data_IF_704550926103
#
_entry.id   IF_704550926103
#
_cell.length_a   1.000
_cell.length_b   1.000
_cell.length_c   1.000
_cell.angle_alpha   90.00
_cell.angle_beta   90.00
_cell.angle_gamma   90.00
#
_symmetry.space_group_name_H-M   'P 1'
#
loop_
_entity.id
_entity.type
_entity.pdbx_description
1 polymer ?
#
# COMPACT_ATOMS: atom_id res chain seq x y z
N UNK A 1 18.13 27.25 0.25
CA UNK A 1 16.67 26.30 -0.13
C UNK A 1 16.15 27.04 -1.21
N UNK A 2 15.48 26.21 -2.00
CA UNK A 2 14.82 26.77 -3.25
C UNK A 2 13.30 26.89 -2.63
N UNK A 3 12.75 28.02 -3.35
CA UNK A 3 11.43 28.59 -3.16
C UNK A 3 10.39 27.78 -2.51
N UNK A 4 10.17 27.06 -3.73
CA UNK A 4 9.13 25.97 -3.85
C UNK A 4 8.91 25.12 -2.57
N UNK A 5 10.37 24.35 -2.44
CA UNK A 5 10.95 23.32 -1.27
C UNK A 5 10.35 23.96 -0.07
N UNK A 6 10.62 25.70 0.65
CA UNK A 6 10.06 26.47 1.33
C UNK A 6 8.23 26.36 1.73
N UNK A 7 8.03 26.65 0.09
CA UNK A 7 6.24 26.74 0.20
C UNK A 7 5.98 25.43 0.65
N UNK A 8 6.30 24.56 -0.27
CA UNK A 8 5.98 22.78 0.22
C UNK A 8 5.86 22.72 2.01
N UNK A 9 6.60 22.69 2.22
CA UNK A 9 7.08 22.71 3.68
C UNK A 9 6.13 23.74 4.94
N UNK A 10 6.11 24.89 4.28
CA UNK A 10 4.97 25.71 5.13
C UNK A 10 3.39 24.94 4.87
N UNK A 11 3.33 24.58 3.71
CA UNK A 11 1.74 23.78 3.79
C UNK A 11 1.48 22.58 3.93
N UNK A 12 2.54 21.67 3.64
CA UNK A 12 2.47 20.67 5.07
C UNK A 12 2.66 20.90 6.58
N UNK A 13 3.24 21.44 6.74
CA UNK A 13 3.27 22.46 8.08
C UNK A 13 1.55 22.68 8.65
N UNK A 14 1.14 23.65 7.73
CA UNK A 14 -0.17 24.55 7.98
C UNK A 14 -0.91 23.09 8.21
N UNK A 15 -1.38 21.91 7.24
CA UNK A 15 -1.94 20.72 6.98
C UNK A 15 -2.11 19.70 8.03
N UNK A 16 -0.84 19.74 9.50
CA UNK A 16 -1.18 19.06 10.57
C UNK A 16 -1.60 20.12 11.68
N UNK A 17 -2.49 18.87 12.16
CA UNK A 17 -3.20 19.56 13.38
C UNK A 17 -2.20 20.69 14.50
N UNK A 18 -2.69 21.92 14.33
CA UNK A 18 -2.28 23.10 15.78
C UNK A 18 -0.51 22.88 15.18
N UNK A 19 -0.56 23.13 13.68
CA UNK A 19 0.57 23.62 13.14
C UNK A 19 2.08 22.48 13.03
N UNK A 20 1.54 21.52 13.89
CA UNK A 20 2.61 20.52 14.78
C UNK A 20 2.75 19.31 13.98
N UNK A 21 4.05 18.95 14.08
CA UNK A 21 4.08 17.79 12.99
C UNK A 21 3.75 16.48 14.17
N UNK A 22 4.34 16.77 15.20
CA UNK A 22 4.46 16.17 16.35
C UNK A 22 2.50 15.95 16.65
N UNK A 23 1.98 16.51 16.24
CA UNK A 23 0.18 16.20 16.42
C UNK A 23 -0.88 14.83 15.64
N UNK A 24 -1.35 14.29 16.65
CA UNK A 24 -1.56 13.13 15.57
C UNK A 24 -2.71 13.25 14.56
N UNK A 25 -2.61 12.87 13.04
CA UNK A 25 -2.88 12.68 11.95
C UNK A 25 -4.26 11.77 11.87
N UNK A 26 -5.04 12.09 10.88
CA UNK A 26 -6.42 11.13 10.84
C UNK A 26 -6.03 9.95 10.62
N UNK A 27 -6.25 8.42 10.86
CA UNK A 27 -5.80 7.21 10.57
C UNK A 27 -5.68 7.33 8.97
N UNK A 28 -6.09 7.59 8.23
CA UNK A 28 -5.74 7.67 6.69
C UNK A 28 -4.57 8.51 6.27
N UNK A 29 -4.58 9.05 7.02
CA UNK A 29 -3.49 10.65 7.01
C UNK A 29 -3.64 11.36 6.60
N UNK A 30 -2.82 12.42 6.34
CA UNK A 30 -2.62 13.85 6.31
C UNK A 30 -3.21 14.26 4.70
N UNK A 31 -4.69 15.30 5.03
CA UNK A 31 -5.15 15.32 3.79
C UNK A 31 -4.86 15.47 2.33
N UNK A 32 -4.05 16.77 2.80
CA UNK A 32 -2.89 17.49 1.73
C UNK A 32 -2.02 16.32 1.40
N UNK A 33 -1.56 15.58 2.18
CA UNK A 33 -0.78 14.08 1.47
C UNK A 33 -1.20 13.82 0.41
N UNK A 34 -2.66 12.99 0.87
CA UNK A 34 -3.53 12.24 -0.01
C UNK A 34 -3.54 12.72 -1.19
N UNK A 35 -4.42 14.16 -1.39
CA UNK A 35 -4.44 14.80 -2.70
C UNK A 35 -3.70 15.14 -3.65
N UNK A 36 -2.16 15.13 -2.50
CA UNK A 36 -0.91 15.11 -3.77
C UNK A 36 -0.77 13.71 -4.08
N UNK A 37 -0.98 12.39 -3.43
CA UNK A 37 -0.96 10.97 -4.26
C UNK A 37 -1.75 10.71 -5.21
N UNK A 38 -3.06 11.47 -5.18
CA UNK A 38 -3.97 11.24 -5.94
C UNK A 38 -3.67 11.82 -7.04
N UNK A 39 -3.56 13.25 -7.25
CA UNK A 39 -2.90 13.88 -8.32
C UNK A 39 -1.71 13.48 -9.11
N UNK A 40 -0.56 12.81 -8.36
CA UNK A 40 0.49 12.10 -8.61
C UNK A 40 0.25 10.79 -9.54
N UNK A 41 -1.10 9.86 -8.90
CA UNK A 41 -1.30 8.66 -9.75
C UNK A 41 -1.89 9.17 -11.11
N UNK A 42 -2.84 10.18 -11.01
CA UNK A 42 -3.58 10.76 -12.09
C UNK A 42 -2.85 11.32 -13.26
N UNK A 43 -1.59 11.46 -12.93
CA UNK A 43 -0.58 12.64 -14.07
C UNK A 43 0.20 11.38 -14.27
N UNK A 44 0.59 10.20 -14.03
CA UNK A 44 0.89 8.96 -14.17
C UNK A 44 0.14 8.18 -15.10
N UNK A 45 -0.97 7.95 -14.69
CA UNK A 45 -1.97 7.01 -15.34
C UNK A 45 -2.76 7.39 -16.36
N UNK A 46 -2.83 8.79 -16.16
CA UNK A 46 -3.95 9.44 -17.44
C UNK A 46 -5.32 9.31 -16.66
N UNK A 47 -5.65 9.05 -15.38
CA UNK A 47 -7.11 8.52 -15.34
C UNK A 47 -7.10 9.56 -13.89
N UNK A 48 -8.66 9.21 -13.70
CA UNK A 48 -8.88 10.36 -12.29
C UNK A 48 -8.44 9.32 -10.97
N UNK A 49 -7.63 10.25 -9.90
CA UNK A 49 -7.77 9.30 -8.93
C UNK A 49 -8.56 9.36 -7.76
N UNK A 50 -9.37 9.13 -6.44
CA UNK A 50 -10.06 9.82 -5.72
C UNK A 50 -9.24 9.84 -4.47
N UNK A 51 -8.57 11.04 -3.87
CA UNK A 51 -7.78 10.96 -2.76
C UNK A 51 -8.46 10.25 -0.89
N UNK A 52 -9.61 9.92 -1.47
CA UNK A 52 -10.49 9.00 -0.44
C UNK A 52 -10.36 7.56 -0.21
N UNK A 53 -9.43 7.27 -1.45
CA UNK A 53 -9.01 5.91 -1.61
C UNK A 53 -7.68 6.30 -1.39
N UNK A 54 -6.72 6.66 -0.99
CA UNK A 54 -5.66 6.90 -0.59
C UNK A 54 -5.25 6.63 0.96
N UNK A 55 -4.83 5.62 1.71
CA UNK A 55 -4.56 5.44 3.17
C UNK A 55 -2.60 5.17 2.72
N UNK A 56 -2.21 6.38 3.79
CA UNK A 56 -1.09 6.32 4.15
C UNK A 56 -0.85 5.26 5.64
N UNK A 57 0.59 4.86 4.92
CA UNK A 57 1.13 3.65 5.77
C UNK A 57 2.46 4.01 6.16
N UNK A 58 2.77 3.58 7.45
CA UNK A 58 4.30 3.39 7.35
C UNK A 58 5.39 2.48 6.84
N UNK A 59 5.44 2.84 5.08
CA UNK A 59 6.09 1.84 4.50
C UNK A 59 4.83 1.14 3.60
N UNK A 60 5.66 0.78 3.05
CA UNK A 60 4.59 -0.49 1.92
C UNK A 60 4.26 -2.03 2.48
N UNK A 61 5.25 -2.35 3.41
CA UNK A 61 5.06 -3.35 3.87
C UNK A 61 4.36 -3.58 5.17
N UNK A 62 3.79 -2.26 5.67
CA UNK A 62 2.69 -2.32 6.92
C UNK A 62 1.22 -1.88 6.12
N UNK A 63 1.62 -1.69 4.83
CA UNK A 63 -0.11 -1.43 4.28
C UNK A 63 -0.23 -2.96 3.28
N UNK A 64 0.91 -3.68 3.16
CA UNK A 64 0.74 -5.03 2.81
C UNK A 64 -0.12 -5.77 4.27
N UNK A 65 0.29 -5.67 5.07
CA UNK A 65 0.33 -6.34 6.38
C UNK A 65 -1.21 -5.96 6.65
N UNK A 66 -1.77 -4.95 6.61
CA UNK A 66 -2.66 -4.91 6.87
C UNK A 66 -3.88 -5.07 5.54
N UNK A 67 -3.41 -5.22 4.62
CA UNK A 67 -4.10 -5.38 3.37
C UNK A 67 -4.72 -7.24 3.23
N UNK A 68 -3.66 -7.94 4.03
CA UNK A 68 -3.93 -9.13 4.08
C UNK A 68 -4.47 -9.34 5.32
N UNK A 69 -4.19 -9.18 6.59
CA UNK A 69 -4.59 -8.94 7.60
C UNK A 69 -6.26 -8.81 7.39
N UNK A 70 -6.73 -8.34 6.49
CA UNK A 70 -8.72 -8.39 6.10
C UNK A 70 -9.23 -9.70 6.04
N UNK A 71 -7.90 -10.36 5.45
CA UNK A 71 -8.62 -11.85 4.59
C UNK A 71 -8.02 -12.80 5.91
N UNK A 72 -7.43 -12.49 6.92
CA UNK A 72 -7.67 -13.35 7.99
C UNK A 72 -8.89 -13.75 8.22
N UNK A 73 -9.88 -14.45 7.84
CA UNK A 73 -10.97 -14.91 8.45
C UNK A 73 -11.09 -16.59 8.06
N UNK A 74 -11.91 -17.58 8.40
CA UNK A 74 -12.12 -18.60 7.93
C UNK A 74 -13.56 -19.18 8.13
N UNK A 75 -13.81 -19.69 6.18
CA UNK A 75 -15.22 -20.37 6.14
C UNK A 75 -15.13 -21.52 5.71
N UNK A 76 -16.47 -22.15 6.46
CA UNK A 76 -16.74 -23.68 6.58
C UNK A 76 -14.96 -24.37 7.18
N UNK A 77 -14.71 -23.52 8.15
CA UNK A 77 -13.49 -24.28 8.63
C UNK A 77 -12.39 -24.56 8.37
N UNK A 78 -12.23 -23.92 7.04
CA UNK A 78 -10.84 -23.54 5.93
C UNK A 78 -10.09 -22.30 5.71
N UNK A 79 -9.38 -21.53 6.01
CA UNK A 79 -8.47 -20.40 5.99
C UNK A 79 -8.55 -19.97 4.22
N UNK A 80 -9.02 -18.69 4.32
CA UNK A 80 -8.53 -17.85 2.79
C UNK A 80 -7.05 -18.49 2.42
N UNK A 81 -7.29 -18.65 1.13
CA UNK A 81 -6.13 -18.53 0.59
C UNK A 81 -5.86 -17.43 -0.18
N UNK A 82 -4.65 -17.18 -0.46
CA UNK A 82 -3.91 -16.07 -1.24
C UNK A 82 -3.03 -16.73 -1.85
N UNK A 83 -3.16 -16.24 -3.53
CA UNK A 83 -2.11 -16.21 -4.26
C UNK A 83 -0.93 -15.61 -4.65
N UNK A 84 0.08 -16.24 -4.71
CA UNK A 84 1.67 -15.45 -4.64
C UNK A 84 2.59 -16.01 -5.20
N UNK A 85 3.52 -15.34 -6.44
CA UNK A 85 4.10 -15.81 -7.50
C UNK A 85 5.29 -16.61 -6.61
N UNK A 86 6.03 -17.42 -7.63
CA UNK A 86 7.01 -18.21 -7.26
C UNK A 86 8.48 -17.46 -8.85
N UNK A 87 9.41 -17.13 -8.92
CA UNK A 87 9.80 -16.50 -7.14
C UNK A 87 9.35 -15.03 -6.50
N UNK A 88 9.53 -14.46 -5.31
CA UNK A 88 8.70 -13.47 -5.02
C UNK A 88 9.34 -12.89 -3.72
N UNK A 89 9.00 -11.74 -3.33
CA UNK A 89 9.44 -11.19 -1.88
C UNK A 89 9.15 -11.62 -1.01
N UNK A 90 10.12 -12.17 -0.17
CA UNK A 90 9.83 -13.15 1.25
C UNK A 90 8.70 -12.12 2.23
N UNK A 91 8.28 -11.22 2.16
CA UNK A 91 7.44 -10.38 3.26
C UNK A 91 6.10 -11.26 2.93
N UNK A 92 5.18 -11.52 1.63
CA UNK A 92 4.55 -12.01 1.61
C UNK A 92 4.56 -13.61 2.42
N UNK A 93 5.37 -14.43 2.10
CA UNK A 93 5.33 -15.75 2.74
C UNK A 93 5.31 -15.47 4.27
N UNK A 94 6.18 -14.42 4.73
CA UNK A 94 6.03 -14.10 6.62
C UNK A 94 4.92 -13.85 6.63
N UNK A 95 4.23 -12.78 6.56
CA UNK A 95 2.95 -12.49 6.78
C UNK A 95 1.68 -13.56 6.89
N UNK A 96 1.72 -14.03 5.57
CA UNK A 96 0.81 -15.43 5.58
C UNK A 96 0.63 -16.42 6.70
N UNK A 97 2.13 -16.75 6.39
CA UNK A 97 2.35 -18.10 7.98
C UNK A 97 1.76 -17.13 8.86
N UNK A 98 2.36 -15.79 9.25
CA UNK A 98 1.98 -15.19 10.28
C UNK A 98 0.11 -15.10 10.80
N UNK A 99 -0.59 -14.66 9.60
CA UNK A 99 -1.73 -14.72 9.76
C UNK A 99 -2.93 -16.28 9.63
N UNK A 100 -1.99 -17.13 9.42
CA UNK A 100 -2.60 -18.51 9.20
C UNK A 100 -3.40 -18.96 7.71
N UNK A 101 -3.17 -18.42 6.79
CA UNK A 101 -3.69 -17.51 5.32
C UNK A 101 -2.66 -19.08 4.51
N UNK A 102 -3.91 -19.45 4.00
CA UNK A 102 -3.27 -20.52 3.02
C UNK A 102 -2.54 -19.79 1.68
N UNK A 103 -1.13 -20.43 1.34
CA UNK A 103 -0.21 -20.11 0.68
C UNK A 103 -0.84 -20.96 -1.18
N UNK A 104 -0.93 -20.56 -1.98
CA UNK A 104 -1.48 -21.01 -3.29
C UNK A 104 -0.12 -19.71 -4.47
N UNK A 105 0.70 -21.02 -4.66
CA UNK A 105 1.72 -20.57 -5.11
C UNK A 105 1.29 -20.40 -6.81
N UNK A 106 1.66 -19.78 -7.38
CA UNK A 106 1.94 -19.51 -9.28
C UNK A 106 3.39 -19.48 -9.36
N UNK A 107 3.65 -20.34 -10.31
CA UNK A 107 5.42 -19.89 -11.19
C UNK A 107 5.14 -18.94 -11.79
N UNK A 108 6.30 -18.16 -12.42
CA UNK A 108 6.72 -17.27 -13.31
C UNK A 108 7.92 -17.88 -14.38
N UNK A 109 7.37 -17.71 -15.98
CA UNK A 109 7.74 -18.60 -16.34
C UNK A 109 9.29 -17.62 -17.00
N UNK A 110 10.50 -18.84 -16.75
CA UNK A 110 11.60 -17.87 -16.39
C UNK A 110 12.35 -17.55 -18.13
N UNK A 111 11.84 -18.59 -19.10
CA UNK A 111 11.99 -17.96 -20.31
C UNK A 111 11.47 -17.33 -21.60
N UNK A 112 10.06 -16.65 -20.69
CA UNK A 112 9.39 -15.72 -20.99
C UNK A 112 9.89 -14.34 -20.23
N UNK A 113 10.46 -14.02 -19.02
CA UNK A 113 11.32 -12.42 -18.86
C UNK A 113 10.49 -12.94 -17.75
N UNK A 114 10.03 -14.08 -16.42
CA UNK A 114 9.46 -14.23 -15.35
C UNK A 114 7.86 -13.51 -15.36
N UNK A 115 7.48 -13.73 -16.72
CA UNK A 115 5.73 -13.21 -16.90
C UNK A 115 5.27 -14.18 -16.64
N UNK A 116 4.14 -13.68 -16.29
CA UNK A 116 2.51 -14.32 -15.70
C UNK A 116 2.00 -15.39 -16.64
N UNK A 117 2.07 -16.91 -16.72
CA UNK A 117 1.20 -17.55 -17.53
C UNK A 117 -0.08 -17.74 -16.71
N UNK A 118 -0.96 -17.72 -17.47
CA UNK A 118 -2.19 -17.94 -17.17
C UNK A 118 -2.78 -19.18 -18.31
N UNK A 119 -2.21 -19.78 -18.63
CA UNK A 119 -2.98 -21.08 -19.59
C UNK A 119 -2.96 -22.49 -18.70
#
# INVERSE_FOLDING_TARGET
MPADVKQRAKDILKSCAGQSVGAYTMSHGIELIRRHVAEYIEQRDGHKANWQDICLTAGASAGIKHVLELFCNKVDCKPTGIMIPIPQYPLYSATLTEFGIGHIRYFLDEDKGWALDIN
#
